data_IF_980711441712
#
_entry.id   IF_980711441712
#
_cell.length_a   1.000
_cell.length_b   1.000
_cell.length_c   1.000
_cell.angle_alpha   90.00
_cell.angle_beta   90.00
_cell.angle_gamma   90.00
#
_symmetry.space_group_name_H-M   'P 1'
#
loop_
_entity.id
_entity.type
_entity.pdbx_description
1 polymer ?
#
# COMPACT_ATOMS: atom_id res chain seq x y z
N UNK A 1 -22.08 -8.60 27.33
CA UNK A 1 -22.01 -8.85 25.85
C UNK A 1 -20.60 -8.51 25.09
N UNK A 2 -19.80 -9.13 24.72
CA UNK A 2 -18.39 -8.88 23.56
C UNK A 2 -18.85 -8.45 22.30
N UNK A 3 -18.62 -7.40 22.12
CA UNK A 3 -18.50 -6.08 21.04
C UNK A 3 -17.57 -6.94 19.84
N UNK A 4 -18.26 -7.82 19.22
CA UNK A 4 -17.13 -8.71 18.51
C UNK A 4 -17.33 -7.42 16.97
N UNK A 5 -16.06 -7.14 16.81
CA UNK A 5 -15.58 -6.45 15.19
C UNK A 5 -16.14 -7.18 14.18
N UNK A 6 -17.07 -6.78 13.41
CA UNK A 6 -17.49 -7.30 12.36
C UNK A 6 -16.72 -7.91 11.10
N UNK A 7 -15.23 -7.22 11.03
CA UNK A 7 -14.24 -7.95 10.53
C UNK A 7 -13.82 -9.04 10.73
N UNK A 8 -13.18 -9.12 12.40
CA UNK A 8 -12.97 -10.59 13.03
C UNK A 8 -13.56 -11.10 12.50
N UNK A 9 -14.96 -11.25 12.87
CA UNK A 9 -15.99 -12.47 12.32
C UNK A 9 -16.23 -13.11 11.75
N UNK A 10 -15.94 -11.81 10.21
CA UNK A 10 -15.81 -12.22 8.48
C UNK A 10 -14.51 -13.37 8.61
N UNK A 11 -13.62 -12.86 9.17
CA UNK A 11 -12.01 -13.41 9.04
C UNK A 11 -12.31 -14.63 9.76
N UNK A 12 -13.00 -15.01 10.85
CA UNK A 12 -12.98 -15.78 11.43
C UNK A 12 -14.13 -17.01 10.64
N UNK A 13 -14.99 -16.88 10.09
CA UNK A 13 -16.19 -17.41 9.59
C UNK A 13 -14.94 -18.10 8.14
N UNK A 14 -14.55 -17.10 7.77
CA UNK A 14 -13.56 -17.47 6.58
C UNK A 14 -12.59 -18.84 6.62
N UNK A 15 -11.64 -18.44 8.20
CA UNK A 15 -10.80 -19.40 8.57
C UNK A 15 -11.72 -20.70 8.69
N UNK A 16 -12.70 -20.83 9.27
CA UNK A 16 -13.77 -22.05 9.81
C UNK A 16 -13.87 -22.73 8.80
N UNK A 17 -14.36 -21.98 7.70
CA UNK A 17 -14.95 -22.82 6.32
C UNK A 17 -14.04 -23.06 5.77
N UNK A 18 -12.74 -22.67 5.71
CA UNK A 18 -12.11 -23.75 5.16
C UNK A 18 -11.27 -24.39 5.98
N UNK A 19 -11.16 -24.49 7.23
CA UNK A 19 -10.48 -26.04 7.73
C UNK A 19 -11.70 -26.72 8.02
N UNK A 20 -12.97 -26.80 7.93
CA UNK A 20 -14.00 -27.60 7.22
C UNK A 20 -13.96 -28.38 6.14
N UNK A 21 -13.75 -27.33 5.72
CA UNK A 21 -13.36 -27.90 3.56
C UNK A 21 -12.14 -28.60 3.31
N UNK A 22 -11.07 -28.60 4.12
CA UNK A 22 -10.21 -29.39 4.47
C UNK A 22 -10.00 -30.74 5.20
N UNK A 23 -11.16 -30.65 6.22
CA UNK A 23 -11.46 -31.85 7.01
C UNK A 23 -12.46 -32.56 6.23
N UNK A 24 -13.13 -31.80 5.61
CA UNK A 24 -14.12 -32.94 4.69
C UNK A 24 -13.41 -33.60 3.85
N UNK A 25 -12.71 -33.12 3.27
CA UNK A 25 -11.33 -33.58 2.30
C UNK A 25 -10.77 -35.01 2.55
N UNK A 26 -10.49 -34.47 3.99
CA UNK A 26 -9.96 -35.70 4.64
C UNK A 26 -10.86 -36.94 5.36
N UNK A 27 -12.28 -36.54 5.43
CA UNK A 27 -12.68 -37.43 5.58
C UNK A 27 -13.09 -37.73 7.11
N UNK A 28 -12.92 -36.27 8.06
CA UNK A 28 -12.77 -36.52 9.18
C UNK A 28 -14.27 -35.72 9.75
N UNK A 29 -15.01 -35.36 8.73
CA UNK A 29 -16.05 -34.56 9.28
C UNK A 29 -17.15 -34.57 7.62
N UNK A 30 -18.23 -34.07 8.27
CA UNK A 30 -19.59 -34.08 7.02
C UNK A 30 -20.49 -32.58 7.35
N UNK A 31 -19.59 -32.29 8.24
CA UNK A 31 -20.03 -30.78 8.62
C UNK A 31 -19.61 -29.31 7.77
N UNK A 32 -21.08 -28.63 7.65
CA UNK A 32 -20.93 -27.92 6.89
C UNK A 32 -21.11 -26.42 7.65
N UNK A 33 -20.78 -25.46 6.96
CA UNK A 33 -21.00 -24.31 7.70
C UNK A 33 -21.47 -23.38 6.43
N UNK A 34 -23.32 -23.41 7.07
CA UNK A 34 -24.59 -22.51 6.22
C UNK A 34 -24.91 -21.84 6.45
N UNK A 35 -25.74 -20.75 6.38
CA UNK A 35 -26.25 -19.62 6.28
C UNK A 35 -26.98 -19.69 8.15
N UNK A 36 -27.85 -20.36 8.41
CA UNK A 36 -28.62 -20.50 9.66
C UNK A 36 -27.20 -20.64 10.84
N UNK A 37 -26.52 -21.44 10.69
CA UNK A 37 -25.47 -21.67 11.57
C UNK A 37 -24.49 -21.00 11.30
N UNK A 38 -24.14 -19.82 10.72
CA UNK A 38 -23.07 -19.22 11.03
C UNK A 38 -22.97 -17.80 9.55
N UNK A 39 -24.37 -16.79 10.25
CA UNK A 39 -24.94 -15.90 9.24
C UNK A 39 -23.69 -15.17 8.69
N UNK A 40 -23.65 -14.77 7.19
CA UNK A 40 -22.99 -13.58 6.70
C UNK A 40 -23.14 -12.58 7.53
N UNK A 41 -21.98 -12.10 7.85
CA UNK A 41 -21.14 -10.94 8.44
C UNK A 41 -21.08 -10.23 7.37
N UNK A 42 -21.73 -9.14 7.27
CA UNK A 42 -21.31 -8.24 6.02
C UNK A 42 -20.48 -7.10 6.29
N UNK A 43 -19.57 -6.69 6.14
CA UNK A 43 -18.67 -5.70 6.28
C UNK A 43 -18.37 -5.23 5.42
N UNK A 44 -18.49 -3.36 5.56
CA UNK A 44 -18.92 -2.33 4.53
C UNK A 44 -17.31 -1.93 4.88
N UNK A 45 -16.08 -2.39 3.99
CA UNK A 45 -15.06 -1.63 4.32
C UNK A 45 -15.09 0.17 3.71
N UNK A 46 -13.97 0.07 4.95
CA UNK A 46 -14.17 1.81 4.92
C UNK A 46 -13.40 2.44 3.83
N UNK A 47 -13.69 3.17 2.92
CA UNK A 47 -12.85 3.85 1.98
C UNK A 47 -11.62 3.99 2.59
N UNK A 48 -10.34 4.26 1.82
CA UNK A 48 -9.44 4.36 2.09
C UNK A 48 -9.26 6.22 2.00
N UNK A 49 -8.85 6.17 3.27
CA UNK A 49 -8.40 8.25 2.83
C UNK A 49 -7.34 8.47 2.00
N UNK A 50 -7.65 9.30 0.85
CA UNK A 50 -6.46 9.44 -0.05
C UNK A 50 -6.24 10.96 0.31
N UNK A 51 -4.74 11.53 0.16
CA UNK A 51 -4.26 12.77 0.19
C UNK A 51 -4.14 13.25 -1.77
N UNK A 52 -4.85 14.57 -1.56
CA UNK A 52 -4.96 15.11 -2.93
C UNK A 52 -3.29 15.60 -3.07
N UNK A 53 -3.13 15.95 -4.72
CA UNK A 53 -1.26 15.96 -5.03
C UNK A 53 -0.73 16.90 -4.21
N UNK A 54 -1.41 18.29 -3.89
CA UNK A 54 -0.83 19.46 -3.05
C UNK A 54 -0.65 18.93 -1.50
N UNK A 55 -1.35 18.28 -0.97
CA UNK A 55 -1.19 17.96 0.39
C UNK A 55 -0.09 16.68 0.32
N UNK A 56 -0.01 15.76 -1.02
CA UNK A 56 0.99 14.89 -0.90
C UNK A 56 2.42 15.87 -0.75
N UNK A 57 2.46 16.63 -1.36
CA UNK A 57 3.90 17.14 -2.18
C UNK A 57 4.34 17.47 -0.49
N UNK A 58 3.26 18.49 0.63
CA UNK A 58 3.60 18.70 1.44
C UNK A 58 3.92 17.90 2.60
N UNK A 59 3.20 16.46 2.37
CA UNK A 59 3.44 15.47 3.57
C UNK A 59 5.03 14.78 3.34
N UNK A 60 5.29 15.19 1.75
CA UNK A 60 6.36 14.08 1.45
C UNK A 60 7.66 15.57 2.04
N UNK A 61 7.38 16.56 1.54
CA UNK A 61 8.43 17.88 2.25
C UNK A 61 9.00 17.87 4.16
N UNK A 62 7.65 17.33 4.52
CA UNK A 62 7.44 17.38 6.02
C UNK A 62 7.86 15.87 6.42
N UNK A 63 7.90 15.19 5.65
CA UNK A 63 8.26 13.70 5.65
C UNK A 63 10.18 13.67 5.41
N UNK A 64 10.65 14.27 4.55
CA UNK A 64 11.46 13.88 4.07
C UNK A 64 12.67 14.77 5.69
N UNK A 65 12.57 15.30 6.64
CA UNK A 65 12.91 15.79 8.25
C UNK A 65 12.83 14.85 8.89
N UNK A 66 12.22 14.05 8.84
CA UNK A 66 12.17 12.85 9.50
C UNK A 66 13.31 11.90 9.80
N UNK A 67 12.97 10.47 10.52
CA UNK A 67 14.28 9.57 10.99
C UNK A 67 13.65 8.72 9.86
N UNK A 68 12.74 8.74 9.66
CA UNK A 68 12.06 7.37 8.88
C UNK A 68 11.47 7.73 7.19
N UNK A 69 12.40 9.24 6.95
CA UNK A 69 12.54 10.03 6.10
C UNK A 69 12.27 9.18 4.66
N UNK A 70 13.15 8.27 4.86
CA UNK A 70 13.50 7.32 3.12
C UNK A 70 12.41 6.66 3.33
N UNK A 71 11.34 5.46 4.20
CA UNK A 71 10.65 4.87 4.17
C UNK A 71 9.03 5.53 3.84
N UNK A 72 8.81 6.59 3.98
CA UNK A 72 7.67 7.53 4.79
C UNK A 72 7.51 8.09 3.11
N UNK A 73 8.84 8.44 1.88
CA UNK A 73 9.16 8.76 1.36
C UNK A 73 8.96 8.23 -0.12
N UNK A 74 9.74 6.72 -0.06
CA UNK A 74 9.16 5.58 -0.55
C UNK A 74 7.45 4.93 -0.57
N UNK A 75 6.97 4.92 0.51
CA UNK A 75 5.24 5.03 0.31
C UNK A 75 4.83 5.75 -0.68
N UNK A 76 5.33 6.84 -1.06
CA UNK A 76 4.86 8.43 -1.00
C UNK A 76 5.35 7.92 -3.00
N UNK A 77 6.58 7.21 -2.76
CA UNK A 77 6.54 6.70 -4.34
C UNK A 77 5.66 5.34 -4.75
N UNK A 78 4.87 4.73 -3.91
CA UNK A 78 4.20 3.89 -4.65
C UNK A 78 4.42 2.57 -3.81
N UNK A 79 5.53 2.81 -3.07
CA UNK A 79 5.82 0.97 -2.00
C UNK A 79 4.91 0.73 -1.33
N UNK A 80 4.79 -0.45 -1.24
CA UNK A 80 4.22 -0.84 0.31
C UNK A 80 5.12 -0.89 1.73
N UNK A 81 4.78 -0.62 2.28
CA UNK A 81 5.49 -0.22 3.37
C UNK A 81 6.51 -1.75 4.03
N UNK A 82 6.15 -2.46 3.89
CA UNK A 82 7.22 -4.12 3.89
C UNK A 82 8.13 -3.77 2.43
N UNK A 83 8.20 -3.52 1.29
CA UNK A 83 9.02 -3.17 0.57
C UNK A 83 9.90 -1.86 0.84
N UNK A 84 9.01 -0.75 1.33
CA UNK A 84 10.02 0.66 1.84
C UNK A 84 11.02 0.30 2.79
N UNK A 85 10.26 -0.61 3.69
CA UNK A 85 11.72 -0.70 4.36
C UNK A 85 12.39 -1.87 4.47
N UNK A 86 12.52 -2.70 3.34
CA UNK A 86 13.47 -3.65 2.72
C UNK A 86 14.17 -3.03 1.61
N UNK A 87 14.00 -1.99 1.19
CA UNK A 87 14.71 -1.21 0.17
C UNK A 87 16.05 -0.60 0.58
N UNK A 88 17.20 -0.83 -0.01
CA UNK A 88 18.97 -0.92 0.28
C UNK A 88 19.66 -0.10 -0.91
N UNK A 89 20.20 -0.19 -0.58
CA UNK A 89 21.62 0.75 -1.70
C UNK A 89 21.59 -0.36 -2.72
N UNK A 90 21.63 -1.44 -2.70
CA UNK A 90 22.33 -2.34 -3.85
C UNK A 90 20.71 -2.56 -4.59
N UNK A 91 19.78 -2.12 -4.34
CA UNK A 91 18.73 -2.20 -4.94
C UNK A 91 18.53 -0.60 -6.12
N UNK A 92 19.20 -0.11 -5.66
CA UNK A 92 19.74 0.85 -6.13
C UNK A 92 20.44 1.52 -7.63
N UNK A 93 19.79 1.89 -8.53
CA UNK A 93 20.94 1.72 -10.17
C UNK A 93 21.50 3.12 -9.93
N UNK A 94 22.17 3.49 -10.56
CA UNK A 94 22.96 4.70 -10.61
C UNK A 94 22.05 5.99 -11.46
N UNK A 95 21.28 5.57 -12.42
CA UNK A 95 20.24 6.41 -12.83
C UNK A 95 18.91 6.64 -12.52
N UNK A 96 18.89 6.15 -10.64
CA UNK A 96 18.13 6.61 -10.13
C UNK A 96 16.35 5.71 -10.31
N UNK A 97 16.72 4.54 -10.66
CA UNK A 97 15.62 3.44 -10.29
C UNK A 97 15.88 2.28 -9.43
N UNK A 98 14.85 2.44 -8.50
CA UNK A 98 15.04 1.30 -7.33
C UNK A 98 14.35 0.17 -7.95
N UNK A 99 14.92 -0.92 -7.47
CA UNK A 99 14.13 -2.47 -8.07
C UNK A 99 13.49 -2.95 -6.79
N UNK A 100 12.39 -3.29 -7.15
CA UNK A 100 11.51 -3.59 -5.72
C UNK A 100 11.66 -5.13 -5.82
N UNK A 101 12.32 -6.03 -4.92
CA UNK A 101 12.41 -7.16 -4.67
C UNK A 101 12.30 -8.10 -3.43
N UNK A 102 12.13 -7.11 -2.60
CA UNK A 102 12.59 -7.61 -1.43
C UNK A 102 11.04 -7.09 0.03
N UNK A 103 10.73 -7.51 0.36
CA UNK A 103 9.72 -6.61 1.99
C UNK A 103 10.55 -7.44 3.28
N UNK A 104 10.33 -6.74 4.12
CA UNK A 104 10.64 -6.17 5.75
C UNK A 104 9.37 -6.33 6.44
N UNK A 105 8.93 -7.39 7.57
CA UNK A 105 8.13 -7.15 8.45
C UNK A 105 9.33 -6.53 9.93
N UNK A 106 8.04 -6.60 10.92
CA UNK A 106 9.09 -6.38 11.98
C UNK A 106 10.45 -6.96 12.69
N UNK A 107 10.29 -8.25 12.12
CA UNK A 107 11.57 -9.38 12.45
C UNK A 107 12.81 -9.01 11.86
N UNK A 108 13.17 -7.67 11.18
CA UNK A 108 13.72 -7.23 10.06
C UNK A 108 14.39 -8.42 9.14
N UNK A 109 13.71 -9.64 8.65
CA UNK A 109 14.11 -10.50 7.99
C UNK A 109 14.02 -9.96 6.48
N UNK A 110 14.58 -10.31 6.06
CA UNK A 110 14.21 -9.89 4.26
C UNK A 110 13.75 -10.93 3.93
N UNK A 111 12.26 -11.05 2.94
CA UNK A 111 11.67 -12.27 2.45
C UNK A 111 11.79 -11.45 0.85
N UNK A 112 11.01 -12.50 0.26
CA UNK A 112 10.60 -11.98 -1.29
C UNK A 112 9.51 -11.98 -1.16
N UNK A 113 9.69 -11.42 -2.59
CA UNK A 113 7.60 -10.77 -2.43
C UNK A 113 6.45 -11.94 -3.03
N UNK A 114 5.64 -11.46 -2.02
CA UNK A 114 4.67 -12.21 -2.21
C UNK A 114 4.09 -13.06 -3.46
N UNK A 115 4.39 -12.08 -4.94
CA UNK A 115 3.93 -12.90 -6.25
C UNK A 115 4.84 -11.93 -7.35
N UNK A 116 4.97 -12.50 -8.20
CA UNK A 116 5.49 -12.49 -9.48
C UNK A 116 5.24 -10.83 -9.90
N UNK A 117 4.24 -10.16 -9.74
CA UNK A 117 3.39 -8.84 -10.55
C UNK A 117 4.34 -7.76 -9.56
N UNK A 118 4.69 -8.25 -8.05
CA UNK A 118 5.14 -7.34 -7.20
C UNK A 118 6.49 -7.33 -7.29
N UNK A 119 7.60 -7.93 -8.26
CA UNK A 119 8.58 -7.46 -8.53
C UNK A 119 8.77 -6.47 -9.80
N UNK A 120 9.38 -4.88 -9.50
CA UNK A 120 9.23 -4.21 -10.15
C UNK A 120 10.55 -2.88 -9.79
N UNK A 121 10.37 -2.42 -11.47
CA UNK A 121 11.24 -0.99 -11.31
C UNK A 121 10.66 0.04 -11.03
N UNK A 122 11.21 1.31 -10.62
CA UNK A 122 10.55 2.35 -10.08
C UNK A 122 11.72 3.57 -10.67
N UNK A 123 11.55 4.32 -11.15
CA UNK A 123 12.08 5.66 -11.26
C UNK A 123 11.56 6.58 -10.25
N UNK A 124 12.63 6.68 -9.23
CA UNK A 124 12.23 7.72 -8.09
C UNK A 124 12.83 9.05 -8.40
N UNK A 125 11.61 10.50 -7.63
CA UNK A 125 11.42 11.63 -8.02
C UNK A 125 12.81 11.94 -7.49
N UNK A 126 13.98 13.11 -7.86
CA UNK A 126 15.26 13.89 -7.77
C UNK A 126 14.61 14.18 -5.90
N UNK A 127 14.04 14.75 -5.51
CA UNK A 127 13.80 15.18 -4.22
C UNK A 127 13.44 13.90 -2.77
N UNK A 128 13.43 12.90 -3.78
CA UNK A 128 13.80 11.61 -2.90
C UNK A 128 14.99 10.61 -2.81
N UNK A 129 15.66 11.13 -4.08
CA UNK A 129 16.83 10.70 -4.11
C UNK A 129 17.66 10.96 -3.95
N UNK A 130 17.70 12.39 -3.55
CA UNK A 130 17.95 13.36 -2.64
C UNK A 130 18.38 13.16 -1.22
N UNK A 131 17.06 13.06 -0.79
CA UNK A 131 17.02 12.23 0.53
C UNK A 131 17.69 11.51 0.91
N UNK A 132 17.72 10.32 -0.05
CA UNK A 132 18.32 9.04 -0.14
C UNK A 132 20.08 9.36 0.18
N UNK A 133 20.32 10.06 -0.57
CA UNK A 133 21.70 9.77 -0.83
C UNK A 133 22.47 11.00 0.20
N UNK A 134 21.77 11.61 1.12
CA UNK A 134 22.05 12.76 1.81
C UNK A 134 22.17 12.01 2.91
N UNK A 135 21.93 10.61 3.74
CA UNK A 135 21.88 9.58 4.56
C UNK A 135 22.52 9.32 4.67
N UNK A 136 23.27 9.12 5.53
CA UNK A 136 24.35 7.60 6.44
C UNK A 136 24.13 6.51 5.73
N UNK A 137 25.06 5.59 5.05
CA UNK A 137 25.22 4.42 4.95
C UNK A 137 24.86 3.22 6.04
N UNK A 138 23.86 2.29 6.11
CA UNK A 138 23.36 1.71 7.50
C UNK A 138 24.54 0.52 7.02
N UNK A 139 24.66 -0.08 8.07
CA UNK A 139 25.62 -1.39 7.96
C UNK A 139 24.84 -2.68 7.42
N UNK A 140 23.47 -2.57 7.21
CA UNK A 140 22.88 -3.69 6.07
C UNK A 140 23.30 -3.38 4.86
N UNK A 141 23.41 -2.28 4.08
CA UNK A 141 22.88 -1.33 3.33
C UNK A 141 21.98 -1.00 3.16
N UNK A 142 20.51 -1.19 3.61
CA UNK A 142 19.10 -0.87 4.23
C UNK A 142 19.23 0.79 4.23
N UNK A 143 18.55 1.42 3.23
CA UNK A 143 17.84 2.80 3.37
C UNK A 143 17.27 3.35 5.03
N UNK A 144 16.72 2.21 5.75
CA UNK A 144 16.47 2.11 7.00
C UNK A 144 16.43 1.39 8.01
N UNK A 145 17.20 1.29 9.14
CA UNK A 145 17.23 0.14 9.34
C UNK A 145 16.41 0.23 11.64
N UNK A 146 16.08 1.45 11.61
CA UNK A 146 15.03 1.41 12.90
C UNK A 146 13.42 0.85 12.80
N UNK A 147 12.88 1.17 13.63
CA UNK A 147 11.80 0.21 14.28
C UNK A 147 10.70 0.59 13.45
N UNK A 148 9.71 0.05 13.11
CA UNK A 148 8.30 0.21 12.60
C UNK A 148 7.25 0.93 13.23
N UNK A 149 7.44 1.27 14.85
CA UNK A 149 6.71 1.77 15.83
C UNK A 149 7.34 3.55 15.78
N UNK A 150 8.62 3.53 15.08
CA UNK A 150 9.40 4.86 14.63
C UNK A 150 8.70 5.37 13.47
N UNK A 151 8.93 4.65 12.44
CA UNK A 151 7.88 5.29 11.04
C UNK A 151 6.54 5.32 11.47
N UNK A 152 5.93 4.58 12.03
CA UNK A 152 4.48 5.23 12.73
C UNK A 152 4.53 6.42 13.40
N UNK A 153 5.16 6.85 14.05
CA UNK A 153 5.47 7.76 15.16
C UNK A 153 5.63 9.23 14.09
N UNK A 154 6.49 9.07 13.52
CA UNK A 154 7.13 10.19 12.42
C UNK A 154 5.69 10.46 11.00
N UNK A 155 5.32 9.30 11.20
CA UNK A 155 4.11 9.33 10.13
C UNK A 155 3.09 10.75 10.65
N UNK A 156 2.52 10.10 12.07
CA UNK A 156 1.41 10.41 12.89
C UNK A 156 1.91 12.38 12.72
N UNK A 157 3.16 12.29 13.56
CA UNK A 157 3.51 13.52 13.49
C UNK A 157 3.15 15.00 12.69
N UNK A 158 3.76 13.80 11.38
CA UNK A 158 3.78 14.31 10.01
C UNK A 158 2.24 15.07 9.90
N UNK A 159 1.47 14.02 9.67
CA UNK A 159 -0.03 14.06 9.45
C UNK A 159 -0.68 15.57 10.57
N UNK A 160 0.04 15.04 11.78
CA UNK A 160 -0.86 16.13 12.68
C UNK A 160 -0.50 17.54 12.38
N UNK A 161 1.05 17.64 12.29
CA UNK A 161 1.32 18.98 11.83
C UNK A 161 1.15 19.89 10.88
N UNK A 162 0.65 18.86 9.79
CA UNK A 162 0.01 19.49 8.47
C UNK A 162 -1.34 19.30 8.64
N UNK A 163 -1.96 19.14 9.84
CA UNK A 163 -3.83 18.86 9.51
C UNK A 163 -4.18 18.30 8.80
N UNK A 164 -3.52 17.26 8.51
CA UNK A 164 -3.89 16.20 7.32
C UNK A 164 -5.34 15.57 7.60
N UNK A 165 -6.02 14.79 6.43
CA UNK A 165 -6.88 13.79 6.70
C UNK A 165 -6.25 12.68 7.31
N UNK A 166 -6.90 11.78 8.08
CA UNK A 166 -5.94 10.38 8.78
C UNK A 166 -5.62 9.83 8.12
N UNK A 167 -4.88 9.81 7.31
CA UNK A 167 -4.04 9.06 5.85
C UNK A 167 -3.19 7.86 6.85
N UNK A 168 -3.69 6.51 5.89
CA UNK A 168 -2.67 5.47 6.70
C UNK A 168 -1.27 5.91 5.70
N UNK A 169 -0.20 4.97 6.06
CA UNK A 169 0.97 4.59 5.23
C UNK A 169 0.54 4.02 3.41
N UNK A 170 -0.21 3.24 4.09
CA UNK A 170 -0.99 2.73 2.73
C UNK A 170 -1.87 3.42 1.95
N UNK A 171 -2.92 4.20 2.71
CA UNK A 171 -3.10 5.36 2.03
C UNK A 171 -2.58 6.53 1.48
N UNK A 172 -0.81 6.65 1.56
CA UNK A 172 0.18 7.58 0.86
C UNK A 172 0.37 6.68 -0.32
N UNK A 173 0.41 5.54 -0.86
CA UNK A 173 0.59 4.79 -1.47
C UNK A 173 -0.62 4.80 -2.64
N UNK A 174 -1.99 4.83 -2.25
CA UNK A 174 -3.18 5.18 -2.72
C UNK A 174 -3.41 6.49 -3.26
N UNK A 175 -3.03 7.74 -2.29
CA UNK A 175 -2.74 8.83 -2.61
C UNK A 175 -2.00 9.19 -3.79
N UNK A 176 -0.72 8.87 -3.91
CA UNK A 176 0.11 8.91 -4.99
C UNK A 176 -0.66 8.12 -6.35
N UNK A 177 -0.75 7.02 -6.33
CA UNK A 177 -1.84 6.14 -7.53
C UNK A 177 -3.34 6.93 -8.02
N UNK A 178 -3.90 7.52 -7.10
CA UNK A 178 -4.91 8.55 -7.52
C UNK A 178 -4.52 9.75 -8.10
N UNK A 179 -3.80 10.43 -7.18
CA UNK A 179 -2.98 11.88 -8.04
C UNK A 179 -2.27 11.25 -9.56
N UNK A 180 -1.55 10.07 -10.18
CA UNK A 180 -1.16 9.59 -11.15
C UNK A 180 -2.65 9.43 -12.15
N UNK A 181 -3.39 8.96 -11.78
CA UNK A 181 -4.61 8.64 -13.07
C UNK A 181 -5.71 9.75 -12.61
N UNK A 182 -6.33 10.56 -11.50
CA UNK A 182 -6.31 12.28 -12.12
C UNK A 182 -5.52 12.88 -12.96
N UNK A 183 -4.64 12.77 -12.91
CA UNK A 183 -3.25 13.38 -13.81
C UNK A 183 -2.93 12.96 -15.14
N UNK A 184 -3.73 12.02 -15.42
CA UNK A 184 -4.02 10.91 -16.64
C UNK A 184 -2.96 10.19 -17.46
N UNK A 185 -2.43 9.79 -16.31
CA UNK A 185 -1.94 8.34 -16.47
C UNK A 185 -2.28 7.15 -16.92
N UNK A 186 -2.05 6.12 -17.69
CA UNK A 186 -3.24 5.36 -17.80
C UNK A 186 -3.07 4.22 -16.60
N UNK A 187 -4.21 3.80 -16.50
CA UNK A 187 -4.35 3.26 -14.82
C UNK A 187 -3.43 1.99 -15.18
N UNK A 188 -3.58 1.15 -16.60
CA UNK A 188 -2.47 -0.08 -16.43
C UNK A 188 -1.08 0.06 -16.14
N UNK A 189 -0.35 1.21 -16.55
CA UNK A 189 0.95 1.98 -16.27
C UNK A 189 0.80 1.99 -14.55
N UNK A 190 0.03 2.44 -14.00
CA UNK A 190 -0.16 2.97 -12.27
C UNK A 190 -0.14 1.85 -11.99
N UNK A 191 -1.00 1.07 -12.42
CA UNK A 191 -1.17 -0.77 -11.84
C UNK A 191 0.12 -1.36 -11.84
N UNK A 192 1.21 -1.73 -12.94
CA UNK A 192 2.43 -1.87 -13.00
C UNK A 192 3.42 -1.02 -12.00
N UNK A 193 3.24 -0.02 -11.74
CA UNK A 193 3.87 0.98 -10.93
C UNK A 193 4.00 0.69 -9.41
N UNK A 194 2.67 0.02 -9.37
CA UNK A 194 1.88 -0.29 -7.80
C UNK A 194 2.40 -1.84 -7.57
N UNK A 195 2.55 -2.61 -8.45
CA UNK A 195 2.40 -4.19 -8.47
C UNK A 195 1.49 -4.27 -7.78
N UNK A 196 -0.41 -4.23 -8.36
CA UNK A 196 -0.97 -4.70 -8.32
C UNK A 196 -1.21 -5.84 -9.43
N UNK A 197 -1.86 -7.22 -8.62
CA UNK A 197 -2.26 -8.22 -9.31
C UNK A 197 -3.60 -8.57 -9.67
N UNK A 198 -4.54 -7.34 -9.74
CA UNK A 198 -5.60 -7.19 -9.87
C UNK A 198 -6.05 -5.73 -10.80
N UNK A 199 -6.57 -5.61 -11.47
CA UNK A 199 -7.07 -4.45 -12.49
C UNK A 199 -8.21 -3.56 -11.24
N UNK A 200 -8.74 -4.57 -11.17
CA UNK A 200 -10.18 -4.34 -9.81
C UNK A 200 -9.63 -3.63 -8.78
N UNK A 201 -8.87 -4.09 -8.02
CA UNK A 201 -8.46 -3.45 -7.42
C UNK A 201 -7.69 -2.46 -7.24
N UNK A 202 -7.35 -1.46 -8.50
CA UNK A 202 -6.69 -0.25 -8.96
C UNK A 202 -8.06 0.44 -9.07
N UNK A 203 -9.31 0.09 -10.34
CA UNK A 203 -10.54 0.54 -10.69
C UNK A 203 -10.88 1.02 -9.14
N UNK A 204 -11.51 0.37 -8.05
CA UNK A 204 -12.22 0.48 -6.93
C UNK A 204 -11.45 1.78 -6.42
N UNK A 205 -10.67 1.72 -6.43
CA UNK A 205 -9.55 3.07 -6.04
C UNK A 205 -10.13 4.35 -6.59
N UNK A 206 -10.53 4.27 -7.77
CA UNK A 206 -10.73 5.52 -8.62
C UNK A 206 -12.47 5.75 -9.11
N UNK A 207 -13.22 4.94 -8.40
CA UNK A 207 -14.34 4.58 -9.44
C UNK A 207 -15.30 6.24 -8.90
N UNK A 208 -14.97 6.60 -7.75
CA UNK A 208 -15.21 7.94 -6.87
C UNK A 208 -14.35 9.29 -7.13
N UNK A 209 -13.33 9.33 -7.64
CA UNK A 209 -12.81 10.44 -8.64
C UNK A 209 -12.76 10.53 -9.95
N UNK A 210 -13.25 9.31 -10.60
CA UNK A 210 -13.90 9.75 -11.81
C UNK A 210 -14.21 11.03 -12.83
N UNK A 211 -13.60 11.54 -13.22
CA UNK A 211 -14.83 13.01 -14.09
C UNK A 211 -15.78 12.12 -14.63
N UNK A 212 -16.83 13.03 -14.56
CA UNK A 212 -18.09 12.41 -15.32
C UNK A 212 -18.00 11.79 -16.76
N UNK A 213 -18.44 11.00 -17.30
CA UNK A 213 -18.50 9.82 -18.01
C UNK A 213 -19.68 9.76 -19.13
N UNK A 214 -20.39 10.98 -18.87
CA UNK A 214 -21.11 11.36 -19.89
C UNK A 214 -20.47 11.93 -20.96
N UNK A 215 -19.55 12.28 -20.73
CA UNK A 215 -18.61 13.28 -21.79
C UNK A 215 -17.79 12.38 -23.04
N UNK A 216 -17.51 11.06 -22.30
CA UNK A 216 -16.85 10.67 -23.25
C UNK A 216 -16.87 10.56 -24.88
N UNK A 217 -18.06 9.55 -25.34
CA UNK A 217 -18.53 9.48 -26.44
C UNK A 217 -17.93 10.91 -27.51
N UNK A 218 -18.52 12.51 -27.37
CA UNK A 218 -18.14 13.28 -27.48
C UNK A 218 -17.19 13.09 -27.90
N UNK A 219 -15.85 13.37 -26.93
CA UNK A 219 -14.52 13.10 -27.32
C UNK A 219 -14.00 12.20 -28.29
N UNK A 220 -14.37 11.46 -28.61
CA UNK A 220 -13.99 10.07 -29.32
C UNK A 220 -14.51 9.93 -30.84
N UNK A 221 -15.62 11.00 -31.21
CA UNK A 221 -16.07 11.44 -32.48
C UNK A 221 -15.63 13.21 -32.86
N UNK A 222 -14.85 13.69 -32.34
CA UNK A 222 -14.54 14.86 -32.80
C UNK A 222 -13.34 15.09 -33.83
#
# INVERSE_FOLDING_TARGET
>A
MARTHPRAAQLDRVMLSRALLVARKLHLTDCVLDGDTCPQVVHHAQKAVVLTLPELLRYMDAAALMDSATVLLLCCCGLRRGEALAASRADLSADGVLTVQHQRGDSRELHPLKSKHSYRRIALPDNVLDCIRMRPLTLSGLFYEGSMHKVYTDHHSVTQRLSLPPVTLHGLRHSVATAAVLGGEPVKLVQGCLGHASFALTADLYADHLPDTSAVCKHLFV
#
